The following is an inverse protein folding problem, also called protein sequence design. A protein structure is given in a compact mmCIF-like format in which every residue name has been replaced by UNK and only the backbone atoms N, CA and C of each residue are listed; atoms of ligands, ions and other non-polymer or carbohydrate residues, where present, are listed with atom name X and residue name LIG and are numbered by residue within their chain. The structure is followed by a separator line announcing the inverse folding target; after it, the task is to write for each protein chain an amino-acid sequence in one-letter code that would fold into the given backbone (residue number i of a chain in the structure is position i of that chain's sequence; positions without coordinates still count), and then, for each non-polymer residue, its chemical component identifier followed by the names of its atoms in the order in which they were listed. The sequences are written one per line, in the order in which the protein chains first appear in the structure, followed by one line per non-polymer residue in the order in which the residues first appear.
data_IF_558552200115
#
_entry.id   IF_558552200115
#
_cell.length_a   1.000
_cell.length_b   1.000
_cell.length_c   1.000
_cell.angle_alpha   90.00
_cell.angle_beta   90.00
_cell.angle_gamma   90.00
#
_symmetry.space_group_name_H-M   'P 1'
#
loop_
_entity.id
_entity.type
_entity.pdbx_description
1 polymer ?
#
# COMPACT_ATOMS: atom_id res chain seq x y z
N UNK A 1 -5.25 -12.55 -8.37
CA UNK A 1 -5.89 -13.71 -9.15
C UNK A 1 -4.99 -14.08 -10.24
N UNK A 2 -4.15 -15.17 -10.35
CA UNK A 2 -3.51 -15.47 -11.82
C UNK A 2 -4.47 -15.25 -12.89
N UNK A 3 -4.41 -15.00 -14.12
CA UNK A 3 -4.68 -15.46 -15.02
C UNK A 3 -4.02 -16.07 -16.20
N UNK A 4 -4.19 -16.96 -16.56
CA UNK A 4 -3.57 -18.13 -17.90
C UNK A 4 -3.57 -17.37 -19.11
N UNK A 5 -2.88 -17.68 -19.64
CA UNK A 5 -2.51 -17.60 -20.82
C UNK A 5 -3.55 -17.93 -21.61
N UNK A 6 -4.58 -18.86 -21.96
CA UNK A 6 -5.27 -19.19 -22.29
C UNK A 6 -6.99 -18.60 -21.95
N UNK A 7 -6.76 -17.66 -21.25
CA UNK A 7 -7.42 -16.74 -20.58
C UNK A 7 -8.10 -17.36 -19.20
N UNK A 8 -8.21 -18.20 -18.75
CA UNK A 8 -8.46 -19.52 -17.73
C UNK A 8 -8.10 -18.34 -15.87
N UNK A 9 -8.83 -18.48 -15.56
CA UNK A 9 -7.93 -18.09 -13.86
C UNK A 9 -7.33 -19.43 -13.58
N UNK A 10 -6.47 -18.83 -12.73
CA UNK A 10 -5.76 -19.87 -12.04
C UNK A 10 -6.83 -20.32 -10.36
N UNK A 11 -5.89 -20.83 -9.55
CA UNK A 11 -6.84 -20.98 -8.44
C UNK A 11 -6.96 -19.70 -7.45
N UNK A 12 -7.48 -19.61 -6.85
CA UNK A 12 -7.87 -18.39 -5.61
C UNK A 12 -6.72 -18.54 -4.84
N UNK A 13 -6.23 -17.79 -4.20
CA UNK A 13 -5.34 -18.19 -2.81
C UNK A 13 -5.10 -16.77 -2.21
N UNK A 14 -5.46 -17.07 -0.64
CA UNK A 14 -5.03 -16.00 0.16
C UNK A 14 -3.72 -15.90 0.59
N UNK A 15 -3.26 -14.66 -0.15
CA UNK A 15 -1.35 -14.66 0.43
C UNK A 15 -1.09 -14.10 2.30
N UNK A 16 -2.35 -13.35 2.28
CA UNK A 16 -2.14 -13.21 3.70
C UNK A 16 -3.54 -12.66 4.18
N UNK A 17 -3.90 -13.02 5.52
CA UNK A 17 -5.11 -12.86 6.54
C UNK A 17 -5.18 -11.59 7.80
N UNK A 18 -5.77 -11.35 7.96
CA UNK A 18 -5.95 -10.23 9.49
C UNK A 18 -5.37 -8.96 9.14
N UNK A 19 -5.39 -8.37 7.43
CA UNK A 19 -5.37 -7.31 7.23
C UNK A 19 -6.19 -6.82 7.04
N UNK A 20 -6.63 -4.87 7.53
CA UNK A 20 -7.74 -4.12 7.02
C UNK A 20 -6.95 -3.55 5.45
N UNK A 21 -6.47 -4.18 4.53
CA UNK A 21 -6.25 -3.99 3.35
C UNK A 21 -7.03 -2.56 2.68
N UNK A 22 -6.62 -1.61 1.76
CA UNK A 22 -7.76 -0.85 1.18
C UNK A 22 -6.81 -1.54 -0.55
N UNK A 23 -5.73 -1.05 -0.15
CA UNK A 23 -5.16 -0.99 -1.69
C UNK A 23 -3.66 -1.14 -1.06
N UNK A 24 -3.12 -1.44 -2.32
CA UNK A 24 -1.14 -2.04 -2.41
C UNK A 24 -0.49 -1.69 -3.58
N UNK A 25 0.86 -1.74 -3.71
CA UNK A 25 1.55 -1.31 -4.45
C UNK A 25 2.56 -2.65 -4.15
N UNK A 26 3.10 -2.86 -5.32
CA UNK A 26 3.85 -4.04 -5.56
C UNK A 26 5.32 -2.95 -5.21
N UNK A 27 6.45 -3.89 -4.74
CA UNK A 27 7.55 -3.51 -5.48
C UNK A 27 8.87 -4.82 -6.14
N UNK A 28 9.75 -4.21 -6.53
CA UNK A 28 10.40 -4.88 -7.27
C UNK A 28 11.41 -6.43 -6.78
N UNK A 29 11.18 -5.83 -5.03
CA UNK A 29 11.68 -7.26 -4.69
C UNK A 29 10.88 -7.93 -4.33
N UNK A 30 8.72 -8.04 -4.59
CA UNK A 30 7.92 -8.97 -4.40
C UNK A 30 7.37 -8.48 -3.27
N UNK A 31 7.84 -7.35 -2.47
CA UNK A 31 7.53 -7.78 -1.10
C UNK A 31 5.57 -6.47 -1.68
N UNK A 32 4.45 -6.49 -1.04
CA UNK A 32 3.64 -5.92 -1.06
C UNK A 32 3.80 -3.99 -0.01
N UNK A 33 3.44 -3.20 -0.63
CA UNK A 33 3.29 -1.92 0.66
C UNK A 33 1.63 -2.11 0.44
N UNK A 34 0.90 -1.47 1.69
CA UNK A 34 -0.65 -2.07 1.94
C UNK A 34 -0.82 -0.77 2.78
N UNK A 35 -2.16 0.02 2.11
CA UNK A 35 -2.37 1.13 3.25
C UNK A 35 -4.03 0.38 3.52
N UNK A 36 -3.42 0.80 4.71
CA UNK A 36 -5.10 0.35 5.87
C UNK A 36 -5.91 1.05 6.18
N UNK A 37 -6.71 1.01 6.89
CA UNK A 37 -7.71 1.05 7.65
C UNK A 37 -8.89 0.70 7.80
N UNK A 38 -9.15 0.53 9.30
CA UNK A 38 -9.46 1.78 10.06
C UNK A 38 -7.95 1.64 10.98
N UNK A 39 -7.14 0.71 10.44
CA UNK A 39 -5.30 0.59 11.56
C UNK A 39 -4.85 2.18 11.33
N UNK A 40 -5.23 2.82 10.26
CA UNK A 40 -4.37 3.87 9.84
C UNK A 40 -2.64 3.12 10.13
N UNK A 41 -2.31 2.55 9.06
CA UNK A 41 -1.25 2.68 9.04
C UNK A 41 -0.55 2.10 7.47
N UNK A 42 0.68 1.86 7.32
CA UNK A 42 1.08 1.75 6.12
C UNK A 42 1.95 0.49 6.59
N UNK A 43 1.76 -0.79 5.86
CA UNK A 43 2.71 -2.09 6.05
C UNK A 43 3.36 -2.39 4.90
N UNK A 44 4.76 -3.20 5.13
CA UNK A 44 5.29 -3.66 4.02
C UNK A 44 5.19 -5.24 4.16
N UNK A 45 4.63 -6.37 3.75
CA UNK A 45 4.73 -7.34 3.61
C UNK A 45 5.45 -8.34 2.49
N UNK A 46 6.57 -8.74 3.29
CA UNK A 46 7.67 -9.61 2.37
C UNK A 46 6.96 -10.61 2.19
N UNK A 47 7.65 -11.10 0.96
CA UNK A 47 7.33 -12.04 -0.08
C UNK A 47 7.43 -13.59 0.60
N UNK A 48 8.37 -13.26 1.95
CA UNK A 48 8.23 -14.61 3.16
C UNK A 48 7.09 -14.34 4.15
N UNK A 49 6.36 -13.62 3.72
CA UNK A 49 4.94 -13.60 4.83
C UNK A 49 5.82 -12.11 5.85
N UNK A 50 6.85 -11.91 6.07
CA UNK A 50 7.05 -10.85 7.14
C UNK A 50 6.50 -9.34 6.97
N UNK A 51 5.78 -9.23 8.27
CA UNK A 51 5.22 -7.85 8.09
C UNK A 51 5.76 -6.95 9.12
N UNK A 52 6.37 -5.68 8.49
CA UNK A 52 6.58 -4.83 8.88
C UNK A 52 5.49 -3.21 8.90
N UNK A 53 5.60 -2.32 10.16
CA UNK A 53 4.28 -1.10 9.95
C UNK A 53 5.93 -0.01 9.57
N UNK A 54 5.17 0.24 8.28
CA UNK A 54 6.31 1.73 7.63
C UNK A 54 5.65 2.78 8.03
N UNK A 55 4.43 3.30 7.97
CA UNK A 55 3.97 4.50 9.13
C UNK A 55 2.60 4.24 9.75
N UNK A 56 2.34 5.37 10.55
CA UNK A 56 1.34 5.15 11.12
C UNK A 56 0.40 6.21 11.60
N UNK A 57 -0.06 6.54 12.42
CA UNK A 57 -0.61 7.54 12.80
C UNK A 57 0.00 9.13 13.27
N UNK A 58 0.88 8.81 13.41
CA UNK A 58 2.16 9.97 14.33
C UNK A 58 2.68 10.14 13.22
N UNK A 59 2.79 9.60 12.35
CA UNK A 59 3.57 10.18 10.30
C UNK A 59 2.38 10.51 9.52
N UNK A 60 1.44 10.74 9.97
CA UNK A 60 0.01 11.27 9.42
C UNK A 60 -0.94 10.25 8.34
N UNK A 61 -0.76 9.31 8.77
CA UNK A 61 -1.52 7.93 7.76
C UNK A 61 -2.46 7.58 8.52
N UNK A 62 -3.12 8.74 9.01
CA UNK A 62 -4.66 8.53 9.28
C UNK A 62 -5.39 8.12 8.31
N UNK A 63 -6.36 7.28 8.46
CA UNK A 63 -7.06 7.01 6.93
C UNK A 63 -6.32 6.78 6.01
N UNK A 64 -5.32 6.00 5.64
CA UNK A 64 -4.84 5.37 4.76
C UNK A 64 -5.58 4.40 3.31
N UNK A 65 -5.25 5.21 2.35
CA UNK A 65 -6.46 4.36 1.45
C UNK A 65 -6.08 4.05 -0.03
N UNK A 66 -4.87 4.75 -0.25
CA UNK A 66 -4.28 4.08 -1.38
C UNK A 66 -2.55 4.34 -1.50
N UNK A 67 -1.66 3.96 -1.87
CA UNK A 67 -0.60 3.90 -2.12
C UNK A 67 0.11 3.57 -3.71
N UNK A 68 1.18 4.55 -3.82
CA UNK A 68 1.67 4.09 -5.37
C UNK A 68 3.32 4.38 -5.28
N UNK A 69 3.86 3.76 -6.04
CA UNK A 69 5.64 4.37 -5.95
C UNK A 69 5.68 5.45 -6.97
N UNK A 70 6.86 6.08 -7.07
CA UNK A 70 7.49 7.18 -7.90
C UNK A 70 7.65 6.66 -8.98
N UNK A 71 7.52 7.57 -10.29
CA UNK A 71 8.32 7.37 -11.35
C UNK A 71 9.11 7.43 -11.86
N UNK A 72 9.03 9.22 -10.96
CA UNK A 72 10.36 10.25 -12.39
C UNK A 72 11.63 10.01 -11.69
N UNK A 73 12.24 10.57 -12.25
CA UNK A 73 13.44 10.94 -11.60
C UNK A 73 13.76 11.23 -10.28
N UNK A 74 14.73 10.57 -9.52
CA UNK A 74 14.76 10.74 -8.06
C UNK A 74 13.48 10.28 -7.02
N UNK A 75 12.12 9.54 -7.74
CA UNK A 75 11.43 9.40 -6.87
C UNK A 75 11.25 8.23 -6.71
N UNK A 76 11.71 7.31 -7.39
CA UNK A 76 11.78 5.83 -7.62
C UNK A 76 11.51 5.28 -6.62
N UNK A 77 12.42 5.19 -5.22
CA UNK A 77 12.10 4.85 -4.10
C UNK A 77 10.96 5.52 -3.29
N UNK A 78 10.07 6.44 -3.77
CA UNK A 78 9.26 7.00 -2.84
C UNK A 78 7.81 6.40 -3.03
N UNK A 79 7.51 5.96 -1.73
CA UNK A 79 6.52 5.42 -1.89
C UNK A 79 5.05 6.92 -1.20
N UNK A 80 4.15 7.28 -2.33
CA UNK A 80 3.12 8.20 -1.86
C UNK A 80 1.85 7.58 -1.46
N UNK A 81 1.40 8.44 -0.61
CA UNK A 81 0.12 7.81 0.04
C UNK A 81 -0.67 8.98 0.57
N UNK A 82 -1.99 8.26 -0.09
CA UNK A 82 -2.91 9.13 -0.04
C UNK A 82 -4.05 9.07 1.67
N UNK A 83 -4.22 9.90 2.09
CA UNK A 83 -5.44 9.50 3.15
C UNK A 83 -6.25 10.56 3.34
N UNK A 84 -7.23 9.81 4.12
CA UNK A 84 -8.84 10.74 4.20
C UNK A 84 -9.03 11.63 5.66
N UNK A 85 -7.72 11.27 6.59
CA UNK A 85 -7.69 12.12 7.65
C UNK A 85 -8.65 11.55 8.30
N UNK A 86 -8.79 10.00 8.27
CA UNK A 86 -10.40 9.35 9.47
C UNK A 86 -11.69 9.29 9.23
N UNK A 87 -11.76 10.08 7.91
CA UNK A 87 -13.44 10.28 8.09
C UNK A 87 -14.53 9.71 8.39
N UNK A 88 -14.30 8.12 7.50
CA UNK A 88 -14.86 6.90 8.40
C UNK A 88 -14.88 6.52 9.83
N UNK A 89 -13.66 6.54 9.89
CA UNK A 89 -13.13 6.15 10.97
C UNK A 89 -11.97 6.45 12.18
N UNK A 90 -12.51 8.25 12.90
CA UNK A 90 -11.54 9.55 13.47
C UNK A 90 -10.52 8.46 13.62
N UNK A 91 -9.52 8.89 14.61
CA UNK A 91 -7.86 8.37 14.72
C UNK A 91 -8.36 9.74 16.04
N UNK A 92 -8.79 9.24 17.21
CA UNK A 92 -8.62 9.53 18.66
C UNK A 92 -10.06 10.07 18.87
N UNK A 93 -11.21 9.87 18.03
CA UNK A 93 -11.90 10.58 17.99
C UNK A 93 -12.10 12.20 17.00
N UNK A 94 -10.83 11.96 16.67
CA UNK A 94 -10.90 13.15 15.45
C UNK A 94 -10.43 12.97 14.31
N UNK A 95 -11.08 13.86 13.14
CA UNK A 95 -10.68 13.69 12.01
C UNK A 95 -10.20 14.89 11.64
N UNK A 96 -8.92 14.50 10.55
CA UNK A 96 -7.95 15.11 10.65
C UNK A 96 -7.98 15.25 9.13
N UNK A 97 -6.80 16.49 8.00
CA UNK A 97 -6.44 16.38 7.14
C UNK A 97 -6.56 15.74 6.25
N UNK A 98 -6.98 15.38 5.00
CA UNK A 98 -6.56 14.33 4.09
C UNK A 98 -5.19 14.82 3.49
N UNK A 99 -4.27 13.76 3.23
CA UNK A 99 -2.93 14.01 3.15
C UNK A 99 -2.28 13.25 1.90
N UNK A 100 -1.51 14.00 1.19
CA UNK A 100 -0.69 13.13 0.36
C UNK A 100 0.95 13.04 0.83
N UNK A 101 1.24 11.67 1.45
CA UNK A 101 2.25 11.33 1.68
C UNK A 101 3.70 10.96 0.82
N UNK A 102 4.47 11.06 1.09
CA UNK A 102 6.23 10.78 0.73
C UNK A 102 6.91 10.08 2.06
N UNK A 103 6.78 8.91 1.53
CA UNK A 103 7.97 7.81 1.94
C UNK A 103 8.79 7.26 1.58
N UNK A 104 9.85 7.42 1.92
CA UNK A 104 11.40 6.95 1.28
C UNK A 104 11.42 5.33 1.84
N UNK A 105 11.20 4.69 0.94
CA UNK A 105 10.94 3.11 1.56
C UNK A 105 11.96 2.22 0.74
N UNK A 106 13.31 2.91 0.14
CA UNK A 106 14.75 2.50 -0.75
C UNK A 106 14.61 1.09 -1.30
N UNK A 107 13.08 1.08 -1.68
CA UNK A 107 12.94 -0.22 -2.73
C UNK A 107 12.37 0.62 -3.60
N UNK A 108 12.27 -0.14 -5.39
CA UNK A 108 11.86 0.68 -6.38
C UNK A 108 10.28 -0.26 -6.40
N UNK A 109 9.66 0.37 -7.19
CA UNK A 109 7.97 -0.44 -7.45
C UNK A 109 8.02 -0.90 -8.96
N UNK A 110 7.54 -1.89 -8.86
CA UNK A 110 7.50 -2.81 -10.16
C UNK A 110 6.70 -1.56 -11.30
N UNK A 111 7.53 -2.05 -12.36
CA UNK A 111 6.69 -1.22 -13.42
C UNK A 111 5.10 -1.82 -13.54
N UNK A 112 4.23 -1.00 -14.30
CA UNK A 112 3.25 -0.57 -14.48
C UNK A 112 3.10 -1.53 -15.82
N UNK A 113 2.21 -2.80 -16.06
CA UNK A 113 2.64 -3.01 -17.49
C UNK A 113 2.17 -2.04 -18.87
N UNK A 114 2.40 -1.85 -19.68
CA UNK A 114 2.57 -1.56 -20.48
C UNK A 114 1.11 -0.92 -21.31
N UNK A 115 0.31 -0.16 -21.73
CA UNK A 115 -1.35 0.39 -21.50
C UNK A 115 -1.72 -1.12 -22.91
N UNK A 116 -2.96 -1.19 -22.52
CA UNK A 116 -3.43 -2.22 -23.08
C UNK A 116 -4.57 -1.58 -24.13
#
# INVERSE_FOLDING_TARGET
MQVRSDSTSGPVETVAENLRADDFAFSTSGALYIATHPAHTVLRLASDGTRVTIAGPEEGAVGSTSCAFGRGKNEETALYVTTNGGLWTPYRGEVQEARLLRLEVGETGDPVPAQR
#
